data_IF_891452988604
#
_entry.id   IF_891452988604
#
_cell.length_a   1.000
_cell.length_b   1.000
_cell.length_c   1.000
_cell.angle_alpha   90.00
_cell.angle_beta   90.00
_cell.angle_gamma   90.00
#
_symmetry.space_group_name_H-M   'P 1'
#
loop_
_entity.id
_entity.type
_entity.pdbx_description
1 polymer ?
#
# COMPACT_ATOMS: atom_id res chain seq x y z
N UNK A 1 -3.27 6.89 -4.55
CA UNK A 1 -4.09 7.92 -4.16
C UNK A 1 -5.28 8.32 -4.67
N UNK A 2 -5.21 8.99 -5.80
CA UNK A 2 -6.20 9.32 -6.54
C UNK A 2 -6.67 8.49 -7.63
N UNK A 3 -6.78 7.12 -7.70
CA UNK A 3 -7.02 6.41 -9.11
C UNK A 3 -8.69 6.71 -9.29
N UNK A 4 -9.13 6.63 -10.79
CA UNK A 4 -9.71 7.12 -11.18
C UNK A 4 -10.91 6.79 -11.36
N UNK A 5 -12.19 6.46 -11.26
CA UNK A 5 -13.14 5.56 -11.21
C UNK A 5 -14.16 5.62 -12.78
N UNK A 6 -14.04 4.89 -13.61
CA UNK A 6 -14.66 4.84 -14.85
C UNK A 6 -16.65 5.03 -14.29
N UNK A 7 -17.14 6.45 -14.90
CA UNK A 7 -18.35 6.86 -14.51
C UNK A 7 -19.14 5.80 -15.66
N UNK A 8 -19.92 4.81 -15.28
CA UNK A 8 -20.75 4.21 -16.60
C UNK A 8 -22.24 5.78 -16.57
N UNK A 9 -21.96 5.92 -18.16
CA UNK A 9 -22.84 6.92 -18.53
C UNK A 9 -24.72 6.02 -17.95
N UNK A 10 -25.58 6.60 -17.49
CA UNK A 10 -27.04 6.48 -17.46
C UNK A 10 -27.85 7.44 -17.85
N UNK A 11 -28.70 6.72 -18.89
CA UNK A 11 -30.15 7.85 -19.17
C UNK A 11 -30.04 8.17 -18.12
N UNK A 12 -31.32 9.29 -18.47
CA UNK A 12 -31.63 10.74 -17.51
C UNK A 12 -33.04 9.75 -17.53
N UNK A 13 -32.84 9.00 -16.14
CA UNK A 13 -34.29 9.02 -15.53
C UNK A 13 -35.58 9.98 -15.14
N UNK A 14 -36.70 9.87 -15.58
CA UNK A 14 -37.64 10.71 -14.95
C UNK A 14 -37.75 10.78 -13.90
N UNK A 15 -38.49 12.04 -13.41
CA UNK A 15 -38.70 12.03 -12.27
C UNK A 15 -39.62 11.28 -11.45
N UNK A 16 -39.69 10.70 -10.69
CA UNK A 16 -41.02 9.74 -10.06
C UNK A 16 -42.02 10.90 -9.37
N UNK A 17 -43.47 10.98 -8.99
CA UNK A 17 -44.30 12.13 -8.96
C UNK A 17 -44.48 11.39 -7.12
N UNK A 18 -43.80 12.07 -6.58
CA UNK A 18 -44.26 12.20 -4.65
C UNK A 18 -43.06 12.62 -3.98
N UNK A 19 -42.93 13.57 -2.96
CA UNK A 19 -42.35 14.10 -1.77
C UNK A 19 -41.34 13.22 -1.29
N UNK A 20 -40.54 13.73 -0.51
CA UNK A 20 -39.63 12.51 0.38
C UNK A 20 -40.49 12.46 1.57
N UNK A 21 -39.97 11.24 2.27
CA UNK A 21 -41.11 11.09 3.30
C UNK A 21 -39.70 10.79 4.68
N UNK A 22 -39.98 11.15 6.01
CA UNK A 22 -39.36 11.33 6.62
C UNK A 22 -39.54 10.17 7.75
N UNK A 23 -38.26 9.54 7.96
CA UNK A 23 -38.54 8.00 8.80
C UNK A 23 -37.62 7.92 9.75
N UNK A 24 -38.11 7.58 10.97
CA UNK A 24 -37.72 7.48 12.13
C UNK A 24 -36.70 6.32 12.42
N UNK A 25 -35.42 6.44 11.91
CA UNK A 25 -34.34 5.08 12.30
C UNK A 25 -33.57 5.58 13.33
N UNK A 26 -33.94 5.25 14.75
CA UNK A 26 -33.42 5.23 15.73
C UNK A 26 -32.28 4.25 16.29
N UNK A 27 -30.85 5.17 16.49
CA UNK A 27 -29.88 4.34 16.84
C UNK A 27 -29.01 3.50 15.87
N UNK A 28 -29.64 3.84 14.35
CA UNK A 28 -29.21 3.80 13.18
C UNK A 28 -28.53 4.52 12.70
N UNK A 29 -27.03 4.76 12.34
CA UNK A 29 -25.88 5.25 12.06
C UNK A 29 -25.17 4.82 10.71
N UNK A 30 -24.93 3.89 10.67
CA UNK A 30 -24.28 3.65 9.27
C UNK A 30 -25.11 3.22 8.21
N UNK A 31 -24.72 3.18 7.11
CA UNK A 31 -25.44 3.17 5.74
C UNK A 31 -26.41 1.47 5.51
N UNK A 32 -25.20 0.34 5.98
CA UNK A 32 -25.36 -0.83 6.32
C UNK A 32 -26.92 -0.95 7.12
N UNK A 33 -26.61 -0.36 8.33
CA UNK A 33 -27.17 -0.78 9.26
C UNK A 33 -28.75 0.01 9.10
N UNK A 34 -28.89 1.27 8.02
CA UNK A 34 -29.82 2.22 7.83
C UNK A 34 -31.01 1.12 6.35
N UNK A 35 -29.93 0.63 5.50
CA UNK A 35 -30.33 -0.32 4.21
C UNK A 35 -30.90 -1.63 5.17
N UNK A 36 -30.43 -2.10 6.20
CA UNK A 36 -31.27 -3.11 6.77
C UNK A 36 -32.41 -3.28 7.45
N UNK A 37 -32.61 -2.04 8.13
CA UNK A 37 -33.21 -1.47 8.56
C UNK A 37 -34.24 -1.58 8.00
N UNK A 38 -34.54 -0.23 7.02
CA UNK A 38 -35.15 -0.22 6.25
C UNK A 38 -35.88 -1.13 5.21
N UNK A 39 -34.94 -2.22 4.95
CA UNK A 39 -35.13 -3.26 3.98
C UNK A 39 -34.62 -2.67 2.22
N UNK A 40 -34.32 -1.95 2.69
CA UNK A 40 -33.67 -1.66 1.05
C UNK A 40 -32.32 -2.02 0.61
N UNK A 41 -31.35 -1.87 -0.75
CA UNK A 41 -30.73 -2.56 -0.84
C UNK A 41 -29.29 -1.31 -0.63
N UNK A 42 -28.02 -1.22 -0.20
CA UNK A 42 -27.35 -0.29 0.01
C UNK A 42 -27.12 0.64 -0.61
N UNK A 43 -26.94 0.06 -2.48
CA UNK A 43 -26.48 0.91 -3.39
C UNK A 43 -28.24 2.33 -3.64
N UNK A 44 -28.84 1.81 -2.48
CA UNK A 44 -29.73 2.63 -2.33
C UNK A 44 -30.03 4.00 -1.17
N UNK A 45 -29.04 3.59 -0.29
CA UNK A 45 -28.60 4.48 0.45
C UNK A 45 -27.54 5.29 0.25
N UNK A 46 -27.21 6.74 0.59
CA UNK A 46 -26.18 8.03 0.35
C UNK A 46 -25.59 7.96 1.52
N UNK A 47 -24.36 8.15 1.87
CA UNK A 47 -23.46 8.66 2.79
C UNK A 47 -23.35 10.16 2.47
N UNK A 48 -23.05 11.14 3.04
CA UNK A 48 -22.98 12.50 3.64
C UNK A 48 -22.24 12.40 4.41
N UNK A 49 -21.01 12.80 4.11
CA UNK A 49 -19.70 13.55 5.03
C UNK A 49 -19.29 14.50 4.76
N UNK A 50 -19.32 15.69 6.28
CA UNK A 50 -18.91 16.99 6.23
C UNK A 50 -17.21 17.24 6.54
N UNK A 51 -17.12 17.92 5.43
CA UNK A 51 -14.99 18.07 5.49
C UNK A 51 -15.17 19.62 5.90
N UNK A 52 -14.16 20.05 6.84
CA UNK A 52 -13.79 21.12 6.84
C UNK A 52 -12.74 21.70 5.66
N UNK A 53 -12.41 23.09 5.58
CA UNK A 53 -11.11 23.16 4.39
C UNK A 53 -10.95 24.83 5.08
N UNK A 54 -9.87 25.05 4.37
CA UNK A 54 -9.29 27.08 4.36
C UNK A 54 -10.55 27.48 4.16
N UNK A 55 -11.52 26.62 3.08
CA UNK A 55 -12.69 27.76 2.63
C UNK A 55 -14.28 27.65 3.24
N UNK A 56 -13.93 26.60 4.17
CA UNK A 56 -15.13 26.74 5.15
C UNK A 56 -15.75 25.18 4.91
N UNK A 57 -17.06 24.65 5.54
CA UNK A 57 -17.55 23.55 5.63
C UNK A 57 -17.51 23.04 3.99
N UNK A 58 -17.61 21.85 3.64
CA UNK A 58 -18.18 21.31 2.16
C UNK A 58 -18.78 20.18 3.02
N UNK A 59 -19.87 19.42 1.82
CA UNK A 59 -20.25 18.17 1.60
C UNK A 59 -20.24 17.43 0.87
N UNK A 60 -19.85 16.09 1.07
CA UNK A 60 -19.44 15.19 -0.14
C UNK A 60 -20.29 14.04 0.01
N UNK A 61 -21.11 13.63 -1.01
CA UNK A 61 -22.03 12.66 -0.65
C UNK A 61 -21.62 11.47 -2.19
N UNK A 62 -21.72 10.19 -1.37
CA UNK A 62 -21.68 9.14 -1.87
C UNK A 62 -22.75 8.08 -1.86
N UNK A 63 -22.38 6.81 -2.71
CA UNK A 63 -23.51 6.17 -2.55
C UNK A 63 -23.06 4.98 -1.27
N UNK A 64 -23.87 4.33 -0.23
CA UNK A 64 -24.05 3.64 0.54
C UNK A 64 -22.73 2.48 0.56
N UNK A 65 -22.36 2.03 -0.44
CA UNK A 65 -21.60 1.15 -0.91
C UNK A 65 -20.42 1.46 -1.29
N UNK A 66 -19.89 2.81 -1.01
CA UNK A 66 -18.52 3.30 -1.96
C UNK A 66 -18.07 4.00 -0.76
N UNK A 67 -17.09 4.32 -0.74
CA UNK A 67 -16.41 5.25 -0.12
C UNK A 67 -15.99 6.55 -0.47
N UNK A 68 -15.84 7.59 0.52
CA UNK A 68 -15.29 8.82 -0.08
C UNK A 68 -14.10 8.88 0.17
N UNK A 69 -13.57 9.69 -1.28
CA UNK A 69 -12.01 9.66 -0.91
C UNK A 69 -11.70 10.90 -0.99
N UNK A 70 -10.87 11.48 0.03
CA UNK A 70 -11.06 12.59 0.69
C UNK A 70 -9.56 13.48 -0.05
N UNK A 71 -8.75 12.63 -0.90
CA UNK A 71 -8.17 13.26 -1.75
C UNK A 71 -8.38 13.80 -2.91
N UNK A 72 -9.43 12.92 -3.42
CA UNK A 72 -10.26 13.53 -4.86
C UNK A 72 -10.90 15.03 -4.49
N UNK A 73 -11.67 15.14 -3.22
CA UNK A 73 -12.68 16.10 -3.12
C UNK A 73 -11.17 17.02 -3.08
N UNK A 74 -10.11 17.10 -2.29
CA UNK A 74 -9.19 17.88 -1.94
C UNK A 74 -8.92 18.42 -3.27
N UNK A 75 -8.32 17.90 -4.36
CA UNK A 75 -8.30 18.13 -5.96
C UNK A 75 -9.45 18.99 -6.04
N UNK A 76 -10.34 18.30 -6.59
CA UNK A 76 -11.57 19.08 -7.20
C UNK A 76 -11.86 20.59 -6.51
N UNK A 77 -12.34 20.60 -5.08
CA UNK A 77 -12.30 21.70 -4.42
C UNK A 77 -10.67 22.60 -4.43
N UNK A 78 -9.73 22.51 -5.32
CA UNK A 78 -8.37 23.30 -5.41
C UNK A 78 -8.16 23.51 -4.17
N UNK A 79 -7.86 22.81 -2.82
CA UNK A 79 -7.80 23.45 -1.29
C UNK A 79 -6.43 22.40 -0.77
N UNK A 80 -6.21 23.10 -0.37
CA UNK A 80 -4.60 22.69 0.73
C UNK A 80 -5.18 22.14 1.73
N UNK A 81 -6.03 21.91 2.78
CA UNK A 81 -6.18 21.30 3.79
C UNK A 81 -7.90 21.10 3.36
N UNK A 82 -7.51 19.72 4.10
CA UNK A 82 -9.21 18.74 3.81
C UNK A 82 -9.08 18.10 5.40
N UNK A 83 -10.14 18.29 6.37
CA UNK A 83 -10.15 16.91 7.27
C UNK A 83 -11.83 17.12 7.28
N UNK A 84 -12.30 15.86 8.20
CA UNK A 84 -13.48 15.78 8.46
C UNK A 84 -13.68 16.11 9.53
N UNK A 85 -14.91 17.02 9.25
CA UNK A 85 -15.36 18.54 10.19
C UNK A 85 -15.66 17.56 11.65
N UNK A 86 -15.51 18.33 12.43
CA UNK A 86 -15.91 18.52 14.41
C UNK A 86 -17.28 17.73 14.28
N UNK A 87 -17.72 16.79 15.10
CA UNK A 87 -18.79 16.68 15.31
C UNK A 87 -20.06 18.28 16.44
N UNK A 88 -19.13 18.93 17.16
CA UNK A 88 -19.53 19.83 17.59
C UNK A 88 -19.62 21.17 16.83
N UNK A 89 -19.12 21.03 15.56
CA UNK A 89 -19.23 22.38 14.59
C UNK A 89 -20.14 21.64 13.61
N UNK A 90 -20.56 20.30 13.18
CA UNK A 90 -21.08 19.63 12.01
C UNK A 90 -22.56 20.24 12.90
N UNK A 91 -22.93 19.27 14.39
CA UNK A 91 -24.04 19.57 15.22
C UNK A 91 -24.53 21.06 15.46
N UNK A 92 -23.75 22.07 15.61
CA UNK A 92 -23.95 23.65 15.21
C UNK A 92 -24.44 23.74 14.81
N UNK A 93 -23.88 23.52 13.00
CA UNK A 93 -24.20 23.68 12.04
C UNK A 93 -25.93 23.34 11.04
N UNK A 94 -25.67 21.93 11.56
CA UNK A 94 -26.61 21.38 10.46
C UNK A 94 -27.47 20.78 11.64
N UNK A 95 -28.04 20.52 12.94
CA UNK A 95 -28.37 20.53 13.83
C UNK A 95 -28.49 18.78 14.16
N UNK A 96 -27.49 18.37 13.43
CA UNK A 96 -28.12 17.27 13.74
C UNK A 96 -26.41 16.49 13.71
N UNK A 97 -26.34 15.04 14.00
CA UNK A 97 -24.94 14.24 14.19
C UNK A 97 -24.41 13.42 12.75
N UNK A 98 -23.31 12.47 12.86
CA UNK A 98 -22.51 11.92 12.04
C UNK A 98 -23.98 10.49 11.95
N UNK A 99 -24.20 10.27 10.81
CA UNK A 99 -25.21 9.24 10.78
C UNK A 99 -26.87 9.45 10.80
N UNK A 100 -26.99 10.88 10.57
CA UNK A 100 -28.28 11.36 10.33
C UNK A 100 -28.37 12.84 9.06
N UNK A 101 -26.95 12.97 8.48
CA UNK A 101 -26.59 13.58 7.97
C UNK A 101 -27.03 13.23 6.49
N UNK A 102 -27.94 14.26 5.08
CA UNK A 102 -27.98 14.22 4.39
C UNK A 102 -27.83 15.80 3.30
N UNK A 103 -27.97 15.57 2.23
CA UNK A 103 -28.01 16.81 1.32
C UNK A 103 -28.87 17.75 1.16
N UNK A 104 -30.15 17.23 1.96
CA UNK A 104 -31.31 18.23 1.50
C UNK A 104 -31.23 19.23 2.65
N UNK A 105 -31.22 20.39 1.88
CA UNK A 105 -31.26 21.90 2.80
C UNK A 105 -29.93 21.78 3.98
N UNK A 106 -28.96 21.70 3.27
CA UNK A 106 -27.62 21.77 3.55
C UNK A 106 -27.09 23.55 3.28
N UNK A 107 -26.38 24.15 4.84
CA UNK A 107 -26.39 25.50 4.33
C UNK A 107 -24.64 25.87 3.65
N UNK A 108 -24.53 24.71 3.19
CA UNK A 108 -22.92 24.70 2.39
C UNK A 108 -22.92 24.25 1.04
N UNK A 109 -22.14 24.12 0.42
CA UNK A 109 -21.60 23.31 -0.72
C UNK A 109 -21.69 21.88 -1.04
N UNK A 110 -22.84 21.26 -1.99
CA UNK A 110 -23.03 19.95 -1.62
C UNK A 110 -21.92 19.10 -3.38
N UNK A 111 -20.88 18.64 -3.19
CA UNK A 111 -20.10 17.56 -3.83
C UNK A 111 -20.75 16.37 -4.17
N UNK A 112 -21.14 15.65 -4.76
CA UNK A 112 -22.21 14.59 -5.77
C UNK A 112 -20.89 13.84 -6.17
N UNK A 113 -20.94 12.24 -5.36
CA UNK A 113 -20.48 11.39 -6.71
C UNK A 113 -20.99 10.97 -8.01
N UNK A 114 -20.45 10.90 -9.17
CA UNK A 114 -21.24 10.54 -10.56
C UNK A 114 -21.92 9.50 -10.27
N UNK A 115 -21.62 8.48 -9.52
CA UNK A 115 -22.52 7.11 -9.55
C UNK A 115 -23.66 7.44 -8.37
N UNK A 116 -23.94 8.54 -8.16
CA UNK A 116 -25.35 9.07 -7.60
C UNK A 116 -26.48 9.95 -9.28
N UNK A 117 -25.69 9.85 -10.05
CA UNK A 117 -26.36 10.59 -11.37
C UNK A 117 -27.71 9.72 -11.16
N UNK A 118 -27.36 8.13 -12.02
CA UNK A 118 -28.53 7.05 -12.06
C UNK A 118 -29.01 6.88 -10.83
N UNK A 119 -28.97 7.30 -9.94
CA UNK A 119 -30.02 6.51 -8.27
C UNK A 119 -31.20 7.98 -8.31
N UNK A 120 -32.07 7.29 -8.10
CA UNK A 120 -33.41 7.89 -7.62
C UNK A 120 -33.85 7.52 -6.74
N UNK A 121 -35.16 8.08 -5.59
CA UNK A 121 -36.11 7.71 -4.42
C UNK A 121 -35.64 6.93 -3.82
N UNK A 122 -33.75 7.22 -3.63
CA UNK A 122 -32.52 6.97 -2.29
C UNK A 122 -32.82 7.48 -0.85
N UNK A 123 -32.40 6.88 -0.27
CA UNK A 123 -32.61 6.93 1.34
C UNK A 123 -31.64 8.00 1.71
N UNK A 124 -31.26 8.83 2.27
CA UNK A 124 -30.55 9.60 3.10
C UNK A 124 -30.91 10.35 4.29
N UNK A 125 -29.71 10.76 5.15
CA UNK A 125 -30.09 11.63 6.68
C UNK A 125 -31.26 12.65 6.09
N UNK A 126 -32.03 12.64 7.23
CA UNK A 126 -32.89 13.68 7.44
C UNK A 126 -32.11 15.21 8.28
N UNK A 127 -31.22 15.17 7.96
CA UNK A 127 -30.69 16.55 9.20
C UNK A 127 -31.28 16.50 10.68
N UNK A 128 -31.41 15.39 11.04
CA UNK A 128 -32.05 15.23 12.00
C UNK A 128 -32.15 14.17 12.80
N UNK A 129 -31.48 14.26 14.09
CA UNK A 129 -30.93 12.67 14.69
C UNK A 129 -31.79 11.57 14.96
N UNK A 130 -32.02 10.58 14.47
CA UNK A 130 -32.74 9.16 14.65
C UNK A 130 -33.25 9.33 13.52
N UNK A 131 -33.37 10.59 12.30
CA UNK A 131 -34.07 10.64 11.23
C UNK A 131 -33.58 10.23 9.74
N UNK A 132 -33.99 9.64 8.89
CA UNK A 132 -33.98 9.30 7.12
C UNK A 132 -35.03 9.91 6.41
N UNK A 133 -34.22 10.47 5.38
CA UNK A 133 -35.59 10.88 4.44
C UNK A 133 -35.42 9.57 3.15
N UNK A 134 -36.56 8.83 2.88
CA UNK A 134 -37.01 8.15 1.83
C UNK A 134 -37.77 8.81 0.50
N UNK A 135 -37.22 8.29 -0.87
CA UNK A 135 -37.69 8.97 -1.91
C UNK A 135 -37.10 9.99 -2.52
N UNK A 136 -35.41 10.19 -1.92
CA UNK A 136 -35.09 11.60 -2.25
C UNK A 136 -34.57 11.58 -3.49
N UNK A 137 -34.69 12.90 -4.80
CA UNK A 137 -33.69 12.85 -5.95
C UNK A 137 -33.11 14.18 -5.88
N UNK A 138 -32.16 14.08 -6.40
CA UNK A 138 -31.18 15.40 -7.05
C UNK A 138 -31.93 15.57 -7.96
N UNK A 139 -31.87 17.59 -7.93
CA UNK A 139 -32.39 17.84 -9.20
C UNK A 139 -34.10 18.37 -8.65
N UNK A 140 -34.71 17.22 -7.74
CA UNK A 140 -35.89 17.58 -7.33
C UNK A 140 -36.14 18.45 -5.81
N UNK A 141 -35.31 17.51 -4.97
CA UNK A 141 -35.01 17.89 -3.45
C UNK A 141 -33.70 18.54 -3.37
N UNK A 142 -33.11 18.37 -4.01
CA UNK A 142 -32.06 19.17 -3.59
C UNK A 142 -30.73 18.91 -5.11
N UNK A 143 -30.20 20.36 -5.52
CA UNK A 143 -29.09 20.24 -6.24
C UNK A 143 -27.96 20.88 -6.22
N UNK A 144 -26.81 19.44 -6.30
CA UNK A 144 -25.87 19.56 -6.44
C UNK A 144 -24.98 20.53 -6.92
N UNK A 145 -24.24 21.08 -5.77
CA UNK A 145 -23.27 22.44 -6.36
C UNK A 145 -22.14 22.23 -7.08
N UNK A 146 -21.57 20.51 -7.10
CA UNK A 146 -20.69 19.85 -8.36
C UNK A 146 -21.04 18.19 -8.14
N UNK A 147 -20.79 17.88 -9.15
CA UNK A 147 -21.02 16.44 -9.66
C UNK A 147 -19.07 16.35 -10.13
N UNK A 148 -18.79 14.75 -9.36
CA UNK A 148 -17.49 14.76 -9.45
C UNK A 148 -17.11 13.36 -8.96
N UNK A 149 -16.01 12.69 -9.28
CA UNK A 149 -15.23 11.34 -8.90
C UNK A 149 -14.98 11.40 -7.34
N UNK A 150 -15.65 11.60 -6.60
CA UNK A 150 -15.44 11.23 -4.83
C UNK A 150 -15.42 10.33 -4.43
N UNK A 151 -15.42 8.96 -4.96
CA UNK A 151 -15.16 7.73 -4.54
C UNK A 151 -13.95 7.29 -4.63
N UNK A 152 -13.78 6.48 -3.50
CA UNK A 152 -12.32 5.39 -3.11
C UNK A 152 -12.94 4.20 -4.25
N UNK A 153 -11.82 3.65 -5.40
CA UNK A 153 -11.93 2.58 -5.93
C UNK A 153 -12.42 1.48 -5.30
N UNK A 154 -13.12 0.39 -5.57
CA UNK A 154 -13.07 -0.92 -5.35
C UNK A 154 -12.92 -1.94 -6.30
N UNK A 155 -12.91 -3.45 -5.03
CA UNK A 155 -12.69 -4.40 -6.03
C UNK A 155 -13.35 -4.99 -7.29
N UNK A 156 -12.92 -5.53 -8.11
CA UNK A 156 -14.02 -5.31 -8.98
C UNK A 156 -14.48 -3.96 -9.96
N UNK A 157 -14.33 -2.82 -9.78
CA UNK A 157 -15.15 -1.84 -10.39
C UNK A 157 -13.60 -1.72 -11.42
N UNK A 158 -14.71 -1.03 -12.61
CA UNK A 158 -14.20 -1.28 -14.18
C UNK A 158 -13.06 -0.44 -14.30
N UNK A 159 -11.80 -0.90 -15.04
CA UNK A 159 -10.71 -0.01 -15.07
C UNK A 159 -11.20 1.04 -16.23
N UNK A 160 -11.16 2.35 -15.87
CA UNK A 160 -11.14 3.73 -16.74
C UNK A 160 -10.47 3.85 -17.93
N UNK A 161 -9.35 2.65 -18.27
CA UNK A 161 -8.53 3.00 -19.47
C UNK A 161 -9.24 1.51 -20.74
N UNK A 162 -9.54 0.51 -19.71
CA UNK A 162 -9.84 -1.02 -21.23
C UNK A 162 -10.97 -1.50 -20.07
N UNK A 163 -11.47 -1.29 -19.01
CA UNK A 163 -13.06 -1.75 -18.48
C UNK A 163 -12.71 -2.70 -17.83
N UNK A 164 -11.58 -3.73 -17.83
CA UNK A 164 -11.33 -4.69 -17.34
C UNK A 164 -11.56 -4.71 -15.79
N UNK A 165 -11.94 -5.38 -14.73
CA UNK A 165 -12.36 -5.71 -13.54
C UNK A 165 -11.05 -5.45 -12.79
N UNK A 166 -11.09 -4.43 -11.77
CA UNK A 166 -9.88 -4.20 -11.02
C UNK A 166 -9.10 -4.47 -9.85
N UNK A 167 -8.58 -5.31 -9.65
CA UNK A 167 -7.83 -5.83 -8.53
C UNK A 167 -7.21 -5.21 -7.42
N UNK A 168 -7.25 -5.13 -6.29
CA UNK A 168 -6.80 -4.25 -5.12
C UNK A 168 -5.79 -4.79 -4.42
N UNK A 169 -4.34 -4.94 -4.47
CA UNK A 169 -3.55 -5.47 -3.35
C UNK A 169 -2.87 -4.36 -2.73
N UNK A 170 -2.05 -5.11 -1.31
CA UNK A 170 -1.39 -4.39 -0.43
C UNK A 170 -0.21 -4.37 -1.10
N UNK A 171 0.49 -3.29 -0.70
CA UNK A 171 2.49 -2.67 -1.42
C UNK A 171 2.66 -1.62 -0.20
N UNK A 172 3.89 -2.24 -0.41
CA UNK A 172 4.82 -0.94 0.26
C UNK A 172 5.35 0.36 -0.50
N UNK A 173 5.43 1.07 -0.51
CA UNK A 173 6.24 2.38 -1.40
C UNK A 173 7.25 2.24 -1.00
N UNK A 174 8.07 1.87 -1.43
CA UNK A 174 9.73 1.65 -1.51
C UNK A 174 10.30 3.34 -2.30
N UNK A 175 9.34 3.20 -3.08
CA UNK A 175 10.10 4.45 -3.95
C UNK A 175 8.92 5.45 -4.15
N UNK A 176 9.15 6.37 -5.07
CA UNK A 176 8.40 7.83 -5.66
C UNK A 176 9.21 8.56 -6.34
N UNK A 177 8.35 8.91 -7.96
CA UNK A 177 9.04 9.91 -8.40
C UNK A 177 7.81 11.18 -8.95
N UNK A 178 8.19 11.92 -8.51
CA UNK A 178 7.53 13.69 -9.29
C UNK A 178 8.30 13.99 -10.12
N UNK A 179 6.87 14.68 -10.82
CA UNK A 179 7.42 16.15 -12.13
C UNK A 179 6.78 17.34 -11.04
N UNK A 180 7.19 17.74 -10.85
CA UNK A 180 7.70 18.77 -9.92
C UNK A 180 7.29 20.26 -10.97
N UNK A 181 7.64 20.36 -12.27
CA UNK A 181 7.57 21.51 -12.77
C UNK A 181 8.28 22.62 -12.46
N UNK A 182 7.60 24.03 -11.97
CA UNK A 182 8.47 25.25 -11.49
C UNK A 182 8.22 25.76 -9.76
N UNK A 183 7.67 24.48 -9.47
CA UNK A 183 7.09 24.91 -8.22
C UNK A 183 7.87 25.80 -7.07
N UNK A 184 9.58 24.93 -7.20
CA UNK A 184 10.40 25.42 -6.65
C UNK A 184 11.05 26.13 -7.53
N UNK A 185 11.49 26.10 -8.85
CA UNK A 185 12.58 27.07 -9.33
C UNK A 185 11.41 28.78 -9.11
N UNK A 186 10.13 28.95 -9.12
CA UNK A 186 9.89 29.99 -9.13
C UNK A 186 9.35 30.86 -7.61
N UNK A 187 9.59 30.00 -6.63
CA UNK A 187 9.53 30.13 -5.08
C UNK A 187 10.92 30.31 -5.17
N UNK A 188 12.37 29.88 -5.12
CA UNK A 188 13.40 30.25 -5.14
C UNK A 188 14.22 30.82 -5.77
N UNK A 189 13.68 31.36 -7.04
CA UNK A 189 14.32 32.16 -8.15
C UNK A 189 15.20 31.23 -8.82
N UNK A 190 15.16 30.10 -8.74
CA UNK A 190 16.16 29.57 -9.97
C UNK A 190 15.69 29.35 -11.11
N UNK A 191 16.56 30.21 -12.25
CA UNK A 191 16.67 30.37 -13.20
C UNK A 191 17.58 30.10 -14.38
N UNK A 192 17.55 30.09 -15.31
CA UNK A 192 18.64 29.44 -16.33
C UNK A 192 17.92 30.54 -17.80
N UNK A 193 19.21 30.94 -18.63
CA UNK A 193 18.87 31.66 -19.52
C UNK A 193 18.90 30.27 -21.24
N UNK A 194 17.24 30.58 -21.38
CA UNK A 194 17.35 30.09 -22.77
C UNK A 194 18.14 29.81 -23.98
N UNK A 195 17.96 28.93 -25.18
CA UNK A 195 18.95 29.63 -26.56
C UNK A 195 18.23 30.63 -27.15
N UNK A 196 17.32 31.66 -26.64
CA UNK A 196 16.96 32.64 -27.39
C UNK A 196 17.29 33.91 -26.41
N UNK A 197 17.84 33.50 -25.08
CA UNK A 197 18.34 34.52 -24.33
C UNK A 197 17.40 35.21 -23.15
N UNK A 198 16.14 34.21 -23.07
CA UNK A 198 14.67 34.52 -22.48
C UNK A 198 15.20 34.08 -20.58
N UNK A 199 15.34 34.94 -19.39
CA UNK A 199 15.00 33.90 -18.26
C UNK A 199 13.96 33.39 -18.09
N UNK A 200 14.40 31.55 -17.94
CA UNK A 200 12.92 30.80 -17.44
C UNK A 200 13.41 30.36 -16.57
N UNK A 201 12.30 29.81 -15.00
CA UNK A 201 12.60 28.69 -13.85
C UNK A 201 12.75 26.92 -14.26
N UNK A 202 14.05 26.97 -14.02
CA UNK A 202 14.07 25.33 -14.38
C UNK A 202 13.36 24.50 -14.06
N UNK A 203 12.61 23.54 -15.06
CA UNK A 203 11.71 22.28 -14.93
C UNK A 203 12.48 21.17 -14.35
N UNK A 204 11.69 21.07 -12.80
CA UNK A 204 12.20 20.25 -11.72
C UNK A 204 11.20 18.68 -11.99
N UNK A 205 12.51 17.86 -11.68
CA UNK A 205 11.41 16.35 -11.10
C UNK A 205 12.58 15.80 -10.34
N UNK A 206 11.99 14.97 -9.11
CA UNK A 206 12.51 14.68 -7.66
C UNK A 206 12.40 12.93 -7.68
N UNK A 207 13.02 12.58 -7.25
CA UNK A 207 13.06 10.86 -7.42
C UNK A 207 13.73 10.03 -6.08
N UNK A 208 12.27 9.27 -4.80
CA UNK A 208 13.21 9.02 -3.59
C UNK A 208 13.16 7.63 -3.54
N UNK A 209 13.95 6.91 -2.86
CA UNK A 209 14.22 5.66 -2.73
C UNK A 209 14.36 5.20 -0.68
N UNK A 210 13.37 5.02 -0.28
CA UNK A 210 13.44 4.31 1.04
C UNK A 210 14.08 3.81 1.24
N UNK A 211 15.63 3.61 1.37
CA UNK A 211 16.90 2.39 1.67
C UNK A 211 16.21 1.90 2.60
N UNK A 212 16.06 2.26 3.72
CA UNK A 212 15.60 1.62 4.92
C UNK A 212 14.20 0.63 5.05
N UNK A 213 13.64 1.43 4.37
CA UNK A 213 12.39 0.59 4.01
C UNK A 213 12.42 -0.39 2.85
N UNK A 214 13.11 0.00 1.71
CA UNK A 214 13.36 -1.23 1.23
C UNK A 214 14.38 -2.22 1.73
N UNK A 215 15.22 -2.33 2.11
CA UNK A 215 15.20 -3.55 2.63
C UNK A 215 14.05 -4.10 4.23
N UNK A 216 13.61 -3.66 4.87
CA UNK A 216 12.03 -4.31 5.43
C UNK A 216 11.35 -4.79 4.68
N UNK A 217 11.01 -4.35 4.04
CA UNK A 217 9.82 -4.35 2.44
C UNK A 217 10.59 -6.18 1.96
N UNK A 218 11.70 -6.03 1.87
CA UNK A 218 12.34 -7.11 1.54
C UNK A 218 12.33 -8.26 2.17
N UNK A 219 12.14 -8.31 3.49
CA UNK A 219 12.31 -9.41 4.36
C UNK A 219 10.66 -9.30 4.83
N UNK A 220 9.76 -8.39 4.50
CA UNK A 220 8.40 -8.83 4.36
C UNK A 220 8.07 -9.85 3.59
N UNK A 221 8.55 -9.50 2.59
CA UNK A 221 8.16 -10.35 1.00
C UNK A 221 8.86 -11.71 1.06
N UNK A 222 10.26 -11.73 1.77
CA UNK A 222 10.93 -12.92 2.02
C UNK A 222 11.86 -13.50 3.35
N UNK A 223 10.39 -13.83 4.30
CA UNK A 223 10.90 -14.26 5.18
C UNK A 223 10.17 -16.06 5.23
N UNK A 224 10.57 -16.47 6.40
CA UNK A 224 9.64 -17.57 6.77
C UNK A 224 9.52 -17.65 8.40
N UNK A 225 8.59 -18.93 9.05
CA UNK A 225 8.27 -19.27 10.52
C UNK A 225 10.46 -19.24 11.41
N UNK A 226 11.38 -19.18 10.61
CA UNK A 226 12.53 -19.43 11.29
C UNK A 226 13.60 -18.21 10.97
N UNK A 227 12.98 -16.97 10.22
CA UNK A 227 13.52 -15.87 9.98
C UNK A 227 13.63 -15.52 8.94
N UNK A 228 14.70 -14.99 8.19
CA UNK A 228 14.67 -13.86 7.14
C UNK A 228 15.30 -14.61 5.46
N UNK A 229 14.95 -14.32 4.80
CA UNK A 229 15.65 -15.00 3.90
C UNK A 229 16.04 -14.42 2.86
N UNK A 230 16.96 -13.53 2.63
CA UNK A 230 17.47 -12.33 2.14
C UNK A 230 17.41 -13.20 0.29
N UNK A 231 16.86 -12.15 -0.10
CA UNK A 231 17.53 -11.83 -1.77
C UNK A 231 19.00 -11.51 -1.93
N UNK A 232 19.70 -12.16 -3.12
CA UNK A 232 21.31 -12.62 -2.69
C UNK A 232 21.99 -11.53 -2.47
N UNK A 233 21.49 -10.25 -3.38
CA UNK A 233 22.13 -8.73 -3.46
C UNK A 233 22.13 -8.17 -1.99
N UNK A 234 20.69 -8.58 -1.00
CA UNK A 234 20.52 -7.56 -0.18
C UNK A 234 21.33 -8.88 1.33
N UNK A 235 21.72 -9.49 1.07
CA UNK A 235 22.09 -10.54 1.77
C UNK A 235 23.88 -9.84 2.67
N UNK A 236 23.26 -10.12 4.14
CA UNK A 236 24.80 -9.17 5.11
C UNK A 236 25.94 -10.35 4.87
N UNK A 237 25.59 -11.43 4.27
CA UNK A 237 26.80 -12.13 3.76
C UNK A 237 26.00 -13.12 2.61
N UNK A 238 26.66 -13.76 2.05
CA UNK A 238 26.06 -14.98 0.81
C UNK A 238 25.69 -16.52 1.47
N UNK A 239 27.28 -16.59 2.34
CA UNK A 239 27.18 -18.13 2.66
C UNK A 239 27.78 -17.60 3.80
N UNK A 240 26.95 -18.69 4.74
CA UNK A 240 27.21 -18.84 6.10
C UNK A 240 27.27 -20.32 6.48
N UNK A 241 29.15 -19.88 6.87
CA UNK A 241 29.44 -20.97 7.03
C UNK A 241 30.12 -21.85 8.41
N UNK A 242 29.67 -22.90 9.16
CA UNK A 242 29.13 -23.40 9.98
C UNK A 242 30.29 -24.68 10.61
N UNK A 243 31.27 -24.49 11.56
CA UNK A 243 32.14 -25.34 12.05
C UNK A 243 31.00 -25.91 13.13
N UNK A 244 31.36 -27.15 12.93
CA UNK A 244 30.53 -27.62 14.25
C UNK A 244 31.53 -28.47 15.12
N UNK A 245 32.86 -28.75 15.02
CA UNK A 245 33.60 -29.15 16.08
C UNK A 245 35.14 -28.33 15.66
N UNK A 246 35.62 -27.27 16.81
CA UNK A 246 36.47 -26.62 16.41
C UNK A 246 37.78 -27.26 17.06
N UNK A 247 37.80 -28.30 17.74
CA UNK A 247 38.72 -29.30 18.16
C UNK A 247 39.44 -30.34 17.33
N UNK A 248 38.74 -30.34 16.10
CA UNK A 248 39.40 -31.11 15.03
C UNK A 248 40.35 -30.36 14.06
N UNK A 249 41.33 -30.24 14.20
CA UNK A 249 42.72 -29.03 13.28
C UNK A 249 42.24 -29.30 12.19
N UNK A 250 42.01 -30.36 11.25
CA UNK A 250 42.22 -30.64 10.08
C UNK A 250 40.72 -30.01 9.79
N UNK A 251 39.53 -30.14 9.95
CA UNK A 251 38.58 -29.34 9.77
C UNK A 251 38.56 -27.81 9.91
N UNK A 252 39.23 -27.51 11.13
CA UNK A 252 39.43 -26.00 10.83
C UNK A 252 40.25 -25.75 10.11
N UNK A 253 41.25 -26.27 9.76
CA UNK A 253 42.22 -25.26 8.45
C UNK A 253 41.05 -25.79 6.96
N UNK A 254 40.65 -26.86 7.02
CA UNK A 254 39.62 -26.80 5.59
C UNK A 254 38.81 -25.98 5.75
N UNK A 255 38.05 -25.49 6.32
CA UNK A 255 37.23 -24.38 6.77
C UNK A 255 37.78 -23.07 6.26
N UNK A 256 38.86 -22.85 7.21
CA UNK A 256 39.65 -21.74 6.58
C UNK A 256 39.91 -21.67 5.37
N UNK A 257 40.42 -22.32 4.53
CA UNK A 257 40.82 -22.86 3.27
C UNK A 257 39.70 -22.48 2.60
N UNK A 258 38.74 -22.81 2.27
CA UNK A 258 37.75 -22.78 1.60
C UNK A 258 36.67 -21.58 1.69
N UNK A 259 36.93 -20.82 2.82
CA UNK A 259 36.62 -19.79 3.41
C UNK A 259 37.55 -19.01 2.52
N UNK A 260 39.24 -18.99 2.46
CA UNK A 260 40.03 -17.77 1.83
C UNK A 260 39.36 -18.11 0.55
N UNK A 261 39.29 -19.10 -0.25
CA UNK A 261 39.02 -19.60 -1.72
C UNK A 261 37.77 -18.94 -2.17
N UNK A 262 36.68 -18.65 -1.61
CA UNK A 262 35.37 -18.34 -1.48
C UNK A 262 35.89 -16.76 -1.54
N UNK A 263 36.22 -16.50 -0.77
CA UNK A 263 36.45 -14.70 -0.09
C UNK A 263 37.49 -13.91 -1.43
N UNK A 264 38.69 -14.93 -2.43
CA UNK A 264 39.52 -14.52 -3.13
C UNK A 264 38.70 -14.71 -4.82
N UNK A 265 37.51 -15.36 -4.92
CA UNK A 265 36.23 -15.19 -5.79
C UNK A 265 35.31 -14.13 -5.56
N UNK A 266 35.84 -13.20 -4.97
CA UNK A 266 34.38 -12.43 -4.36
C UNK A 266 32.85 -12.68 -3.56
N UNK A 267 33.18 -14.10 -3.13
CA UNK A 267 32.11 -13.94 -2.40
C UNK A 267 32.17 -14.09 -0.91
N UNK A 268 31.00 -13.35 -0.49
CA UNK A 268 31.27 -12.52 1.10
C UNK A 268 30.41 -13.90 1.89
N UNK A 269 31.51 -14.36 2.89
CA UNK A 269 31.24 -15.56 3.46
C UNK A 269 31.25 -14.94 4.98
N UNK A 270 30.29 -15.73 5.89
CA UNK A 270 30.68 -15.78 7.09
C UNK A 270 31.50 -17.26 8.28
N UNK A 271 32.07 -16.86 8.28
CA UNK A 271 32.43 -18.36 9.26
C UNK A 271 32.08 -18.18 10.77
N UNK A 272 31.30 -19.01 11.39
CA UNK A 272 30.99 -19.26 12.51
C UNK A 272 31.78 -20.20 12.80
N UNK A 273 33.07 -19.89 13.57
CA UNK A 273 33.82 -20.51 14.64
C UNK A 273 34.06 -20.45 16.07
N UNK A 274 32.64 -20.12 16.56
CA UNK A 274 32.00 -20.10 18.17
C UNK A 274 32.19 -20.93 18.69
N UNK A 275 33.02 -21.09 19.88
CA UNK A 275 32.51 -22.41 20.64
C UNK A 275 31.12 -22.77 21.32
N UNK A 276 30.27 -22.88 20.38
CA UNK A 276 28.64 -22.87 20.37
C UNK A 276 28.63 -24.08 20.28
N UNK A 277 27.07 -24.64 20.57
CA UNK A 277 26.20 -25.98 19.99
C UNK A 277 25.50 -25.88 19.11
N UNK A 278 26.20 -26.72 17.97
CA UNK A 278 25.31 -26.53 16.87
C UNK A 278 24.16 -26.47 16.24
N UNK A 279 23.14 -26.58 17.19
CA UNK A 279 21.76 -26.61 17.10
C UNK A 279 21.23 -24.62 17.19
N UNK A 280 22.28 -24.16 18.27
CA UNK A 280 22.39 -22.69 18.17
C UNK A 280 22.54 -21.42 17.09
N UNK A 281 23.91 -22.49 16.60
CA UNK A 281 24.40 -21.75 15.33
C UNK A 281 23.34 -22.04 14.34
N UNK A 282 22.78 -23.00 13.92
CA UNK A 282 21.79 -23.12 13.39
C UNK A 282 20.65 -22.65 13.25
N UNK A 283 20.14 -22.34 14.49
CA UNK A 283 19.00 -21.35 14.25
C UNK A 283 19.37 -20.12 13.95
N UNK A 284 20.38 -19.45 14.66
CA UNK A 284 21.04 -18.03 14.47
C UNK A 284 21.12 -17.97 12.89
N UNK A 285 21.79 -19.36 12.26
CA UNK A 285 21.91 -19.23 10.95
C UNK A 285 20.60 -18.76 9.71
N UNK A 286 19.60 -19.94 10.37
CA UNK A 286 18.54 -19.58 9.77
C UNK A 286 17.65 -18.10 10.01
N UNK A 287 18.08 -17.44 11.38
CA UNK A 287 17.56 -16.19 11.82
C UNK A 287 18.08 -14.92 10.84
N UNK A 288 19.27 -15.10 10.56
CA UNK A 288 20.03 -14.12 10.02
C UNK A 288 19.76 -14.62 8.17
N UNK A 289 19.88 -15.52 7.90
CA UNK A 289 18.80 -15.53 6.37
C UNK A 289 19.68 -15.19 5.25
N UNK A 290 21.49 -16.27 5.63
CA UNK A 290 22.32 -15.94 4.67
C UNK A 290 21.95 -16.90 3.87
N UNK A 291 21.76 -16.65 2.20
CA UNK A 291 21.39 -17.70 1.34
C UNK A 291 21.53 -18.69 1.00
N UNK A 292 23.17 -19.23 1.32
CA UNK A 292 23.75 -20.57 1.14
C UNK A 292 24.17 -21.08 2.93
N UNK A 293 23.80 -22.23 3.45
CA UNK A 293 24.60 -22.58 4.22
C UNK A 293 25.53 -23.52 4.25
N UNK A 294 26.87 -23.59 4.22
CA UNK A 294 27.51 -25.15 4.58
C UNK A 294 28.15 -25.71 5.72
N UNK A 295 27.67 -26.63 6.06
CA UNK A 295 28.24 -26.77 7.70
C UNK A 295 29.40 -28.33 7.39
N UNK A 296 30.36 -28.04 8.02
CA UNK A 296 31.33 -29.04 8.17
C UNK A 296 31.29 -29.80 9.28
N UNK A 297 30.46 -30.94 9.68
CA UNK A 297 30.34 -31.75 10.74
C UNK A 297 31.43 -32.86 10.25
N UNK A 298 31.97 -33.33 11.23
CA UNK A 298 33.14 -34.48 11.71
C UNK A 298 32.47 -35.34 10.68
N UNK A 299 31.83 -36.10 10.66
CA UNK A 299 31.21 -37.18 10.11
C UNK A 299 31.20 -37.41 8.23
N UNK A 300 30.62 -36.28 7.92
CA UNK A 300 30.90 -35.93 6.14
C UNK A 300 32.24 -35.51 6.28
N UNK A 301 32.75 -34.70 6.68
CA UNK A 301 34.42 -34.16 6.54
C UNK A 301 35.15 -35.69 6.37
N UNK A 302 35.25 -36.09 7.00
CA UNK A 302 35.92 -37.59 7.00
C UNK A 302 35.54 -38.43 5.66
N UNK A 303 34.37 -38.39 5.36
CA UNK A 303 33.97 -38.57 4.35
C UNK A 303 34.84 -37.84 3.06
N UNK A 304 34.92 -36.86 2.93
CA UNK A 304 35.58 -35.58 2.22
C UNK A 304 34.27 -34.87 1.80
N UNK A 305 33.32 -34.66 2.35
CA UNK A 305 31.90 -34.06 1.74
C UNK A 305 31.54 -32.66 2.71
N UNK A 306 30.75 -32.30 2.65
CA UNK A 306 30.45 -30.69 3.21
C UNK A 306 28.47 -31.35 3.15
N UNK A 307 27.92 -30.54 4.12
CA UNK A 307 26.19 -30.06 4.04
C UNK A 307 26.37 -28.82 3.14
N UNK A 308 25.30 -28.78 2.06
CA UNK A 308 24.95 -27.48 1.57
C UNK A 308 23.53 -27.60 1.82
N UNK A 309 23.11 -26.23 1.91
CA UNK A 309 22.09 -25.91 2.61
C UNK A 309 21.62 -24.66 1.98
N UNK A 310 20.49 -24.22 0.91
CA UNK A 310 19.91 -22.96 0.53
C UNK A 310 18.95 -22.93 1.64
N UNK A 311 18.67 -21.53 1.84
CA UNK A 311 18.08 -20.54 2.97
C UNK A 311 16.24 -21.48 2.97
N UNK A 312 15.81 -21.28 2.18
CA UNK A 312 14.50 -21.62 1.42
C UNK A 312 14.47 -23.20 1.25
N UNK A 313 15.77 -23.79 1.50
CA UNK A 313 15.27 -25.34 0.71
C UNK A 313 15.00 -26.08 2.29
N UNK A 314 14.31 -27.41 1.99
CA UNK A 314 13.62 -28.02 3.10
C UNK A 314 15.02 -28.77 3.99
N UNK A 315 15.55 -29.70 2.76
CA UNK A 315 16.78 -30.35 3.71
C UNK A 315 18.17 -29.67 2.96
N UNK A 316 19.49 -30.53 3.30
CA UNK A 316 20.75 -30.13 3.45
C UNK A 316 21.02 -30.88 1.85
N UNK A 317 21.79 -31.11 0.95
CA UNK A 317 22.69 -31.90 0.29
C UNK A 317 23.81 -32.17 0.71
N UNK A 318 24.04 -33.01 0.35
CA UNK A 318 25.77 -33.72 0.96
C UNK A 318 26.68 -33.08 -0.21
N UNK A 319 27.36 -32.50 -0.50
CA UNK A 319 28.59 -31.88 -1.54
C UNK A 319 30.07 -32.27 -1.18
N UNK A 320 30.55 -32.71 -2.46
CA UNK A 320 32.38 -33.03 -2.20
C UNK A 320 32.68 -31.74 -1.76
N UNK A 321 33.47 -31.80 -1.06
CA UNK A 321 34.44 -30.38 -0.49
C UNK A 321 35.19 -30.39 -1.71
N UNK A 322 36.09 -31.00 -2.87
CA UNK A 322 36.10 -30.62 -4.02
C UNK A 322 35.30 -30.12 -4.77
N UNK A 323 35.65 -28.74 -5.77
CA UNK A 323 34.84 -27.70 -6.45
C UNK A 323 33.50 -27.12 -5.53
N UNK A 324 33.13 -27.37 -4.05
CA UNK A 324 32.24 -26.72 -3.54
C UNK A 324 32.72 -25.07 -3.56
N UNK A 325 33.96 -24.59 -3.85
CA UNK A 325 34.27 -23.13 -3.89
C UNK A 325 33.63 -22.21 -5.46
N UNK A 326 34.06 -23.55 -6.46
CA UNK A 326 33.46 -22.86 -7.24
C UNK A 326 32.00 -22.86 -8.02
N UNK A 327 31.79 -24.15 -7.13
CA UNK A 327 30.12 -23.84 -7.19
C UNK A 327 29.29 -23.19 -6.72
N UNK A 328 29.62 -22.86 -4.88
CA UNK A 328 29.41 -21.43 -4.73
C UNK A 328 29.66 -20.11 -5.25
N UNK A 329 30.49 -19.59 -5.84
CA UNK A 329 30.87 -19.12 -6.41
C UNK A 329 30.10 -18.52 -7.92
N UNK A 330 29.64 -19.57 -8.61
CA UNK A 330 28.88 -19.37 -9.45
C UNK A 330 27.10 -19.13 -9.35
N UNK A 331 27.20 -19.83 -8.11
CA UNK A 331 25.59 -19.86 -7.43
C UNK A 331 25.55 -18.09 -7.28
N UNK A 332 26.63 -17.69 -6.00
CA UNK A 332 26.22 -16.36 -6.02
C UNK A 332 26.36 -15.73 -7.26
N UNK A 333 27.22 -15.65 -7.92
CA UNK A 333 27.33 -15.01 -9.13
C UNK A 333 26.07 -14.88 -10.26
N UNK A 334 25.92 -16.61 -10.37
CA UNK A 334 24.66 -16.29 -11.28
C UNK A 334 23.00 -15.04 -10.44
N UNK A 335 23.31 -15.94 -9.41
CA UNK A 335 21.87 -14.78 -8.08
C UNK A 335 21.70 -13.39 -8.19
N UNK A 336 23.38 -12.87 -8.15
CA UNK A 336 23.45 -11.10 -8.82
C UNK A 336 23.67 -11.19 -10.22
N UNK A 337 23.99 -11.69 -11.26
CA UNK A 337 23.29 -11.68 -12.49
C UNK A 337 22.05 -11.31 -12.99
N UNK A 338 21.11 -12.61 -12.11
CA UNK A 338 19.71 -12.15 -12.53
C UNK A 338 18.76 -10.89 -11.87
N UNK A 339 19.67 -10.05 -11.24
CA UNK A 339 18.96 -8.66 -10.26
C UNK A 339 19.30 -7.87 -11.03
N UNK A 340 20.08 -7.80 -12.54
CA UNK A 340 20.46 -6.62 -12.96
C UNK A 340 19.12 -7.01 -14.47
#
# INVERSE_FOLDING_TARGET
>A
EKAAVRVEQSDPVAHSAGAPRKVATPGKKSAEEVAEFLGVPLASVTKTMIFDTEKGLVAAVVRGDHEVNPVKLKSHLGVDVIELADEAKVAATIGARAGSLGPVGLPMDVCVDFALAALRDFVTGANADGFHLTGVQHGRDFEPTAWADLRAIAGGDPCPKCAAPIAIRRGIEVGHVFRLGTKYSESMDAHFLDADGESRPMIMGCYGIGIGRTAAAAIEQNHDERGIAWPVPLAPFQVHFILVNLRNEALVAAATRLHDELESRGVEVLLDDRDERAGVKFAEADLLGCPWRVTLGPKQFAEGNAELKARRAAEAEIVPLEGLADRLADSVRLALEVAD
#
